data_IF_442312046772
#
_entry.id   IF_442312046772
#
_cell.length_a   1.000
_cell.length_b   1.000
_cell.length_c   1.000
_cell.angle_alpha   90.00
_cell.angle_beta   90.00
_cell.angle_gamma   90.00
#
_symmetry.space_group_name_H-M   'P 1'
#
loop_
_entity.id
_entity.type
_entity.pdbx_description
1 polymer ?
#
# COMPACT_ATOMS: atom_id res chain seq x y z
N UNK A 1 2.87 -18.35 1.22
CA UNK A 1 3.16 -19.40 1.84
C UNK A 1 4.42 -20.11 2.27
N UNK A 2 5.37 -20.21 2.83
CA UNK A 2 6.64 -21.03 2.95
C UNK A 2 6.91 -22.65 2.71
N UNK A 3 7.71 -22.79 2.20
CA UNK A 3 7.75 -24.32 2.22
C UNK A 3 8.13 -25.01 3.33
N UNK A 4 8.01 -26.35 3.92
CA UNK A 4 8.11 -26.77 4.92
C UNK A 4 9.28 -26.61 5.57
N UNK A 5 9.25 -26.47 6.84
CA UNK A 5 10.55 -25.98 7.68
C UNK A 5 11.58 -24.33 7.13
N UNK A 6 10.37 -23.67 6.84
CA UNK A 6 11.04 -22.25 6.40
C UNK A 6 9.81 -21.40 6.74
N UNK A 7 10.23 -20.08 7.17
CA UNK A 7 9.72 -19.52 7.28
C UNK A 7 9.29 -18.02 5.90
N UNK A 8 8.02 -17.08 6.49
CA UNK A 8 7.93 -16.36 4.93
C UNK A 8 7.58 -14.73 6.21
N UNK A 9 8.95 -13.87 6.11
CA UNK A 9 9.20 -12.65 6.45
C UNK A 9 8.45 -11.39 5.56
N UNK A 10 7.24 -10.50 5.96
CA UNK A 10 6.73 -9.63 5.31
C UNK A 10 7.81 -8.33 6.55
N UNK A 11 8.88 -7.68 6.34
CA UNK A 11 9.27 -6.48 7.05
C UNK A 11 8.72 -4.99 6.07
N UNK A 12 8.11 -4.08 7.04
CA UNK A 12 7.17 -2.84 6.38
C UNK A 12 8.59 -1.80 7.40
N UNK A 13 9.49 -1.11 6.01
CA UNK A 13 10.07 -0.20 7.15
C UNK A 13 9.63 1.32 6.51
N UNK A 14 8.83 2.20 7.52
CA UNK A 14 8.35 3.35 6.44
C UNK A 14 9.25 4.78 6.67
N UNK A 15 9.48 5.16 5.25
CA UNK A 15 10.18 5.83 4.54
C UNK A 15 9.57 7.33 4.21
N UNK A 16 9.83 8.71 4.05
CA UNK A 16 9.17 9.37 3.37
C UNK A 16 8.85 9.29 2.17
N UNK A 17 8.12 9.78 1.29
CA UNK A 17 8.02 9.77 -0.10
C UNK A 17 8.83 10.71 -0.79
N UNK A 18 9.31 10.65 -1.84
CA UNK A 18 10.84 11.46 -2.33
C UNK A 18 11.49 11.52 -2.18
N UNK A 19 12.05 10.79 -1.22
CA UNK A 19 13.57 10.55 -0.66
C UNK A 19 13.97 9.52 -2.05
N UNK A 20 15.34 10.07 -2.61
CA UNK A 20 16.11 9.44 -3.22
C UNK A 20 17.41 8.91 -2.50
N UNK A 21 16.85 7.47 -2.59
CA UNK A 21 17.80 6.57 -1.61
C UNK A 21 18.60 5.87 -3.06
N UNK A 22 20.01 5.52 -2.57
CA UNK A 22 21.02 5.19 -2.99
C UNK A 22 20.72 3.65 -2.39
N UNK A 23 21.62 2.73 -3.08
CA UNK A 23 21.91 1.03 -2.72
C UNK A 23 22.37 1.12 -1.68
N UNK A 24 23.41 1.95 -1.07
CA UNK A 24 23.76 2.45 0.02
C UNK A 24 23.33 2.68 1.39
N UNK A 25 22.20 3.18 1.09
CA UNK A 25 21.17 3.75 1.76
C UNK A 25 19.70 2.57 1.85
N UNK A 26 19.49 1.77 1.00
CA UNK A 26 18.68 0.57 1.04
C UNK A 26 19.68 -0.36 1.68
N UNK A 27 21.02 -0.65 1.35
CA UNK A 27 21.63 -1.59 2.43
C UNK A 27 21.93 -0.98 3.43
N UNK A 28 22.00 0.01 3.90
CA UNK A 28 21.62 0.27 5.62
C UNK A 28 20.34 0.31 5.95
N UNK A 29 19.70 0.75 5.76
CA UNK A 29 17.99 0.02 6.48
C UNK A 29 18.01 -1.33 6.43
N UNK A 30 18.27 -2.05 5.60
CA UNK A 30 18.25 -3.60 5.60
C UNK A 30 18.91 -4.19 6.83
N UNK A 31 20.12 -3.50 6.86
CA UNK A 31 21.32 -4.10 7.75
C UNK A 31 20.39 -3.51 8.87
N UNK A 32 19.73 -2.87 9.35
CA UNK A 32 19.60 -2.29 10.66
C UNK A 32 18.01 -2.99 11.03
N UNK A 33 17.05 -3.05 10.13
CA UNK A 33 15.89 -3.93 9.83
C UNK A 33 16.31 -5.56 10.69
N UNK A 34 17.46 -6.00 10.07
CA UNK A 34 17.79 -7.22 10.03
C UNK A 34 18.42 -7.26 11.45
N UNK A 35 18.65 -6.44 12.20
CA UNK A 35 20.04 -6.39 13.69
C UNK A 35 18.45 -6.10 14.57
N UNK A 36 17.95 -5.53 13.81
CA UNK A 36 16.28 -5.41 14.85
C UNK A 36 15.52 -7.10 15.33
N UNK A 37 15.36 -7.55 14.07
CA UNK A 37 14.69 -8.37 14.34
C UNK A 37 15.45 -9.85 14.60
N UNK A 38 16.80 -9.44 14.44
CA UNK A 38 17.50 -10.57 14.94
C UNK A 38 17.46 -10.20 16.61
N UNK A 39 17.76 -9.30 16.93
CA UNK A 39 17.37 -8.91 18.82
C UNK A 39 15.96 -9.13 19.16
N UNK A 40 14.84 -9.00 18.24
CA UNK A 40 13.92 -8.90 18.89
C UNK A 40 13.03 -10.69 19.07
N UNK A 41 13.57 -11.53 18.40
CA UNK A 41 13.44 -12.56 18.20
C UNK A 41 14.61 -13.72 18.90
N UNK A 42 15.50 -13.24 19.61
CA UNK A 42 16.54 -13.95 20.00
C UNK A 42 16.79 -15.02 18.85
N UNK A 43 17.14 -14.55 17.80
CA UNK A 43 17.66 -15.15 16.37
C UNK A 43 19.25 -14.41 16.04
N UNK A 44 20.49 -14.83 16.30
CA UNK A 44 21.52 -14.09 16.28
C UNK A 44 22.44 -14.59 14.68
N UNK A 45 21.87 -15.42 14.43
CA UNK A 45 21.75 -15.64 13.15
C UNK A 45 20.70 -15.43 12.28
N UNK A 46 19.83 -14.86 12.10
CA UNK A 46 18.92 -14.63 11.28
C UNK A 46 19.63 -14.34 9.69
N UNK A 47 20.57 -13.07 9.68
CA UNK A 47 20.96 -12.96 7.95
C UNK A 47 21.24 -14.16 7.66
N UNK A 48 22.78 -15.35 8.11
CA UNK A 48 22.75 -16.56 7.32
C UNK A 48 21.65 -17.08 7.31
N UNK A 49 20.23 -17.31 7.75
CA UNK A 49 18.45 -18.10 7.78
C UNK A 49 18.42 -17.65 5.79
N UNK A 50 18.69 -16.68 5.59
CA UNK A 50 17.60 -15.76 4.66
C UNK A 50 18.07 -17.03 3.11
N UNK A 51 17.00 -17.38 2.94
CA UNK A 51 17.34 -18.32 1.51
C UNK A 51 17.10 -17.65 0.52
N UNK A 52 16.27 -16.32 0.65
CA UNK A 52 15.59 -15.85 -0.01
C UNK A 52 15.37 -14.31 0.25
N UNK A 53 15.87 -12.93 -0.48
CA UNK A 53 15.07 -11.76 0.02
C UNK A 53 14.52 -10.95 -1.22
N UNK A 54 13.85 -10.31 -1.06
CA UNK A 54 13.52 -9.11 -2.20
C UNK A 54 12.96 -7.84 -1.24
N UNK A 55 14.07 -6.61 -1.67
CA UNK A 55 13.81 -5.55 -1.10
C UNK A 55 13.07 -4.71 -1.91
N UNK A 56 12.14 -3.72 -2.05
CA UNK A 56 10.90 -3.08 -2.80
C UNK A 56 10.64 -1.79 -2.00
N UNK A 57 11.29 -0.87 -3.01
CA UNK A 57 11.72 0.29 -2.42
C UNK A 57 11.02 1.21 -3.16
N UNK A 58 11.13 2.98 -2.91
CA UNK A 58 10.53 4.00 -3.76
C UNK A 58 10.46 4.27 -4.93
N UNK A 59 11.68 4.07 -5.39
CA UNK A 59 12.15 3.46 -6.96
C UNK A 59 11.10 2.20 -7.73
N UNK A 60 11.07 1.59 -6.64
CA UNK A 60 10.04 0.71 -7.43
C UNK A 60 8.73 0.93 -7.81
N UNK A 61 8.15 1.13 -6.71
CA UNK A 61 6.71 1.80 -6.72
C UNK A 61 6.39 3.07 -7.70
N UNK A 62 7.13 3.45 -7.83
CA UNK A 62 7.50 4.40 -8.90
C UNK A 62 7.54 4.00 -10.64
N UNK A 63 8.28 3.02 -10.53
CA UNK A 63 8.43 2.38 -12.20
C UNK A 63 7.45 1.40 -12.23
N UNK A 64 6.59 0.61 -11.01
CA UNK A 64 5.95 -0.12 -11.50
C UNK A 64 4.72 -0.03 -11.49
N UNK A 65 4.32 1.31 -9.97
CA UNK A 65 2.79 1.62 -10.14
C UNK A 65 2.64 3.30 -10.38
N UNK A 66 3.66 4.12 -11.36
CA UNK A 66 4.06 5.26 -11.11
C UNK A 66 3.42 5.99 -10.00
N UNK A 67 3.76 5.66 -8.94
CA UNK A 67 3.38 6.00 -7.60
C UNK A 67 3.88 7.58 -7.38
N UNK A 68 3.49 8.73 -7.03
CA UNK A 68 4.04 10.05 -6.69
C UNK A 68 4.99 9.91 -5.70
N UNK A 69 6.41 10.37 -6.29
CA UNK A 69 7.31 10.10 -4.62
C UNK A 69 7.59 9.09 -4.47
N UNK A 70 6.91 7.66 -5.31
CA UNK A 70 7.71 6.07 -4.79
C UNK A 70 6.56 5.71 -4.10
N UNK A 71 5.40 6.72 -3.41
CA UNK A 71 4.58 6.61 -2.15
C UNK A 71 3.74 5.09 -2.10
N UNK A 72 4.22 4.07 -1.68
CA UNK A 72 3.11 3.09 -1.08
C UNK A 72 1.74 3.14 -0.88
N UNK A 73 1.73 4.32 0.22
CA UNK A 73 0.45 4.48 0.54
C UNK A 73 -0.22 5.46 0.44
N UNK A 74 -0.10 6.34 -0.60
CA UNK A 74 -0.90 7.51 -1.06
C UNK A 74 -0.78 8.41 -0.76
N UNK A 75 -2.10 9.44 0.00
CA UNK A 75 -1.85 10.33 0.54
C UNK A 75 -1.79 10.23 2.10
N UNK A 76 -0.74 11.31 2.32
CA UNK A 76 -0.36 10.95 4.06
C UNK A 76 -1.73 11.38 5.09
N UNK A 77 -1.58 10.60 6.39
CA UNK A 77 -2.93 10.80 6.91
C UNK A 77 -2.48 11.60 8.13
N UNK A 78 -2.39 12.80 7.34
CA UNK A 78 -2.48 14.28 7.96
C UNK A 78 -4.28 15.10 8.38
N UNK A 79 -4.66 15.37 9.26
CA UNK A 79 -6.35 15.79 9.72
C UNK A 79 -6.60 16.26 8.16
N UNK A 80 -5.70 17.40 7.65
CA UNK A 80 -6.34 18.12 6.28
C UNK A 80 -6.68 17.11 4.98
N UNK A 81 -5.49 16.31 5.05
CA UNK A 81 -5.79 15.28 3.98
C UNK A 81 -6.49 14.20 4.07
N UNK A 82 -6.68 13.91 5.30
CA UNK A 82 -7.62 12.86 5.36
C UNK A 82 -9.40 13.48 5.27
N UNK A 83 -9.24 14.63 5.90
CA UNK A 83 -10.57 15.80 5.65
C UNK A 83 -10.92 15.37 4.23
N UNK A 84 -10.31 16.21 3.19
CA UNK A 84 -10.03 16.69 2.07
C UNK A 84 -9.50 15.34 1.19
N UNK A 85 -9.70 14.22 1.50
CA UNK A 85 -9.56 13.44 0.58
C UNK A 85 -10.46 13.68 -0.92
N UNK A 86 -9.61 13.49 -2.32
CA UNK A 86 -10.38 13.46 -3.70
C UNK A 86 -11.50 12.42 -3.33
N UNK A 87 -12.39 13.33 -4.09
CA UNK A 87 -13.75 12.17 -4.43
C UNK A 87 -13.60 11.15 -5.63
N UNK A 88 -14.03 9.80 -5.60
CA UNK A 88 -14.29 8.86 -6.43
C UNK A 88 -14.83 9.67 -8.06
N UNK A 89 -15.68 10.65 -7.85
CA UNK A 89 -16.11 11.46 -9.25
C UNK A 89 -14.82 12.62 -9.38
N UNK A 90 -14.36 12.84 -10.74
CA UNK A 90 -13.76 13.88 -11.09
C UNK A 90 -14.97 15.42 -10.94
N UNK A 91 -14.21 16.58 -10.31
CA UNK A 91 -15.67 18.09 -10.40
C UNK A 91 -15.36 18.67 -11.94
N UNK A 92 -14.20 17.91 -12.65
CA UNK A 92 -13.64 19.06 -14.05
C UNK A 92 -14.42 17.97 -15.24
N UNK A 93 -14.65 16.67 -15.07
CA UNK A 93 -14.58 15.40 -16.24
C UNK A 93 -16.03 14.73 -15.80
N UNK A 94 -16.75 14.79 -16.52
CA UNK A 94 -18.15 14.02 -15.70
C UNK A 94 -17.90 12.01 -16.28
N UNK A 95 -17.19 12.07 -16.80
CA UNK A 95 -16.68 10.68 -17.14
C UNK A 95 -15.32 10.29 -16.80
N UNK A 96 -14.90 10.79 -15.33
CA UNK A 96 -13.95 10.57 -14.93
C UNK A 96 -13.64 9.89 -13.76
N UNK A 97 -13.87 8.49 -13.73
CA UNK A 97 -13.77 8.13 -11.91
C UNK A 97 -12.16 7.94 -11.03
N UNK A 98 -11.73 7.96 -10.35
CA UNK A 98 -10.83 8.09 -9.52
C UNK A 98 -11.66 6.83 -8.55
N UNK A 99 -10.57 5.39 -8.12
CA UNK A 99 -10.39 4.32 -7.08
C UNK A 99 -8.81 3.81 -6.68
N UNK A 100 -8.89 3.77 -5.37
CA UNK A 100 -7.88 2.73 -4.86
C UNK A 100 -7.36 4.41 -3.85
N UNK A 101 -6.51 4.12 -3.14
CA UNK A 101 -5.60 4.81 -2.04
C UNK A 101 -5.63 6.18 -2.04
N UNK A 102 -5.76 6.80 -3.12
CA UNK A 102 -5.65 8.35 -3.42
C UNK A 102 -6.87 8.77 -3.21
N UNK A 103 -7.86 8.14 -3.28
CA UNK A 103 -8.92 8.77 -3.03
C UNK A 103 -10.20 8.10 -1.86
N UNK A 104 -11.29 8.68 -1.95
CA UNK A 104 -12.24 7.94 -1.04
C UNK A 104 -12.61 6.58 -1.15
N UNK A 105 -12.34 6.20 0.65
CA UNK A 105 -12.10 6.07 1.53
C UNK A 105 -11.32 5.91 1.40
N UNK A 106 -9.91 5.73 1.64
CA UNK A 106 -8.43 5.71 1.75
C UNK A 106 -7.75 4.56 1.37
N UNK A 107 -6.58 4.21 2.04
CA UNK A 107 -5.79 3.21 1.89
C UNK A 107 -6.41 1.98 2.72
N UNK A 108 -5.52 0.63 2.25
CA UNK A 108 -6.01 -0.69 3.00
C UNK A 108 -6.51 -1.14 1.68
N UNK A 109 -6.17 -2.66 1.72
CA UNK A 109 -6.80 -3.25 0.68
C UNK A 109 -8.21 -3.75 0.42
N UNK A 110 -8.96 -3.40 1.53
CA UNK A 110 -10.27 -3.45 1.51
C UNK A 110 -10.88 -2.16 1.27
N UNK A 111 -10.57 -1.48 1.66
CA UNK A 111 -10.85 0.20 1.93
C UNK A 111 -10.74 0.15 0.23
N UNK A 112 -9.47 0.37 -0.56
CA UNK A 112 -9.48 0.00 -1.89
C UNK A 112 -10.40 -0.72 -2.51
N UNK A 113 -11.09 -1.91 -1.95
CA UNK A 113 -12.49 -2.40 -2.74
C UNK A 113 -13.31 -1.51 -2.81
N UNK A 114 -13.80 -1.16 -1.64
CA UNK A 114 -14.90 -0.01 -1.03
C UNK A 114 -14.77 1.10 -1.94
N UNK A 115 -13.93 1.49 -2.17
CA UNK A 115 -13.48 2.56 -3.33
C UNK A 115 -13.80 2.51 -4.41
N UNK A 116 -13.58 1.01 -5.40
CA UNK A 116 -14.01 0.49 -6.43
C UNK A 116 -15.81 0.34 -6.78
N UNK A 117 -16.28 0.17 -5.69
CA UNK A 117 -17.89 -0.39 -5.46
C UNK A 117 -18.25 1.14 -5.14
N UNK A 118 -17.31 2.42 -4.26
CA UNK A 118 -18.26 3.93 -4.32
C UNK A 118 -18.16 4.38 -6.17
N UNK A 119 -16.93 4.00 -6.75
CA UNK A 119 -17.08 4.80 -8.01
C UNK A 119 -18.32 3.85 -9.00
N UNK A 120 -18.04 2.60 -9.24
CA UNK A 120 -18.79 1.78 -9.38
C UNK A 120 -20.45 2.65 -9.02
N UNK A 121 -21.00 2.38 -8.60
CA UNK A 121 -22.14 3.14 -7.72
C UNK A 121 -22.52 4.27 -8.37
N UNK A 122 -21.32 5.29 -8.43
CA UNK A 122 -21.55 6.90 -9.06
C UNK A 122 -21.72 6.90 -10.26
N UNK A 123 -20.93 5.61 -11.28
CA UNK A 123 -21.09 5.30 -12.51
C UNK A 123 -22.93 4.59 -12.97
N UNK A 124 -23.61 3.98 -11.73
CA UNK A 124 -24.52 3.33 -12.41
C UNK A 124 -25.63 4.47 -11.53
N UNK A 125 -25.55 5.52 -11.04
CA UNK A 125 -26.26 6.41 -10.83
C UNK A 125 -27.25 5.74 -9.21
N UNK A 126 -26.51 5.12 -8.87
CA UNK A 126 -26.51 4.51 -7.07
C UNK A 126 -26.06 5.31 -5.98
N UNK A 127 -26.44 6.16 -5.35
CA UNK A 127 -26.79 7.05 -4.07
C UNK A 127 -26.91 6.15 -3.00
N UNK A 128 -27.00 5.31 -2.70
CA UNK A 128 -28.19 4.26 -1.19
C UNK A 128 -26.77 4.58 -0.75
N UNK A 129 -26.80 4.71 0.91
CA UNK A 129 -25.70 4.04 1.90
C UNK A 129 -25.38 2.44 1.74
N UNK A 130 -24.51 2.11 2.23
CA UNK A 130 -24.25 0.38 1.96
C UNK A 130 -24.01 -0.02 1.06
N UNK A 131 -23.48 -1.69 1.37
CA UNK A 131 -23.09 -2.12 -0.06
C UNK A 131 -23.96 -2.25 -1.09
N UNK A 132 -23.41 -2.83 -2.12
CA UNK A 132 -24.28 -3.73 -3.52
C UNK A 132 -24.99 -4.84 -2.90
N UNK A 133 -25.85 -4.75 -3.34
CA UNK A 133 -26.68 -6.61 -3.17
C UNK A 133 -25.22 -7.49 -3.71
N UNK A 134 -25.04 -8.48 -2.92
CA UNK A 134 -24.76 -9.69 -3.39
C UNK A 134 -25.60 -10.55 -3.52
N UNK A 135 -25.70 -10.72 -5.12
CA UNK A 135 -26.47 -11.85 -5.83
C UNK A 135 -25.36 -12.94 -5.63
N UNK A 136 -25.88 -14.02 -4.18
CA UNK A 136 -25.35 -15.20 -4.02
C UNK A 136 -26.10 -16.36 -4.95
N UNK A 137 -25.30 -16.94 -5.80
CA UNK A 137 -25.99 -17.64 -6.94
C UNK A 137 -26.22 -18.41 -6.24
N UNK A 138 -27.38 -19.51 -6.27
CA UNK A 138 -28.09 -20.33 -6.02
C UNK A 138 -27.42 -21.65 -6.63
#
# INVERSE_FOLDING_TARGET
MAPEGHENLFVLVPVAPGLSMTDADIATYRRKALDLLAADFDVPDLESRIVFERAYTSRDFTADYHAFGGSALGLAHTMRQTAFRPNNVSKKLPNLYYVGAGTNPGIGMPICLISAELAYKRIIGDRTPGPLPVEVPA
#
